data_IF_625882929945
#
_entry.id   IF_625882929945
#
_cell.length_a   1.000
_cell.length_b   1.000
_cell.length_c   1.000
_cell.angle_alpha   90.00
_cell.angle_beta   90.00
_cell.angle_gamma   90.00
#
_symmetry.space_group_name_H-M   'P 1'
#
loop_
_entity.id
_entity.type
_entity.pdbx_description
1 polymer ?
#
# COMPACT_ATOMS: atom_id res chain seq x y z
N UNK A 1 43.65 -53.97 11.48
CA UNK A 1 44.35 -53.13 11.63
C UNK A 1 45.18 -52.28 10.58
N UNK A 2 45.05 -50.92 10.35
CA UNK A 2 44.70 -49.50 11.41
C UNK A 2 44.18 -48.50 10.62
N UNK A 3 43.15 -47.92 10.63
CA UNK A 3 42.47 -46.85 11.37
C UNK A 3 43.88 -45.75 11.34
N UNK A 4 43.28 -44.71 10.43
CA UNK A 4 43.48 -42.75 10.70
C UNK A 4 42.92 -42.36 9.89
N UNK A 5 41.05 -41.72 10.91
CA UNK A 5 40.88 -40.87 10.27
C UNK A 5 41.32 -39.21 10.30
N UNK A 6 41.21 -38.68 9.18
CA UNK A 6 41.36 -36.96 9.16
C UNK A 6 39.85 -36.11 9.00
N UNK A 7 39.36 -36.19 10.06
CA UNK A 7 38.31 -35.35 10.08
C UNK A 7 38.70 -33.72 9.24
N UNK A 8 38.24 -33.38 8.07
CA UNK A 8 37.86 -32.62 7.68
C UNK A 8 37.04 -31.34 8.34
N UNK A 9 36.89 -31.05 9.29
CA UNK A 9 36.33 -29.95 10.09
C UNK A 9 35.61 -28.46 8.80
N UNK A 10 34.44 -29.20 8.80
CA UNK A 10 33.38 -27.95 7.95
C UNK A 10 33.26 -26.87 8.67
N UNK A 11 33.93 -26.04 8.40
CA UNK A 11 33.22 -24.45 9.54
C UNK A 11 31.95 -24.42 9.04
N UNK A 12 31.32 -24.47 10.14
CA UNK A 12 30.04 -24.04 9.56
C UNK A 12 29.65 -22.15 9.19
N UNK A 13 29.33 -21.60 8.28
CA UNK A 13 29.66 -20.25 8.23
C UNK A 13 28.79 -19.97 9.54
N UNK A 14 29.56 -18.55 10.32
CA UNK A 14 29.38 -18.00 10.96
C UNK A 14 28.24 -17.17 11.37
N UNK A 15 27.06 -17.72 11.42
CA UNK A 15 25.95 -16.89 11.14
C UNK A 15 26.11 -15.51 12.00
N UNK A 16 26.37 -14.42 11.31
CA UNK A 16 26.39 -12.96 11.78
C UNK A 16 24.81 -12.89 12.81
N UNK A 17 24.97 -13.09 13.87
CA UNK A 17 23.88 -12.94 14.46
C UNK A 17 23.55 -11.40 14.35
N UNK A 18 22.60 -10.71 13.46
CA UNK A 18 22.00 -9.69 13.25
C UNK A 18 21.47 -8.74 15.09
N UNK A 19 22.56 -7.71 15.09
CA UNK A 19 22.17 -6.86 15.79
C UNK A 19 20.52 -7.13 16.59
N UNK A 20 20.19 -7.30 17.32
CA UNK A 20 18.50 -6.72 18.05
C UNK A 20 19.02 -5.37 18.50
N UNK A 21 17.75 -4.75 17.58
CA UNK A 21 17.45 -3.20 17.79
C UNK A 21 16.48 -3.04 18.84
N UNK A 22 16.45 -1.92 19.32
CA UNK A 22 15.15 -1.35 20.27
C UNK A 22 14.83 0.09 18.81
N UNK A 23 13.62 -0.65 18.17
CA UNK A 23 13.17 0.01 17.33
C UNK A 23 11.32 0.55 18.13
N UNK A 24 11.24 2.18 17.70
CA UNK A 24 10.05 2.77 18.21
C UNK A 24 9.08 2.99 16.61
N UNK A 25 7.44 2.73 16.49
CA UNK A 25 7.16 2.84 15.46
C UNK A 25 6.38 4.04 15.87
N UNK A 26 5.82 5.17 14.99
CA UNK A 26 4.80 6.10 15.75
C UNK A 26 4.17 6.37 14.29
N UNK A 27 2.94 5.96 15.13
CA UNK A 27 1.38 6.08 13.42
C UNK A 27 0.33 7.05 14.24
N UNK A 28 -0.13 8.34 13.84
CA UNK A 28 -1.07 8.76 14.37
C UNK A 28 -2.32 8.48 14.39
N UNK A 29 -3.10 7.60 13.96
CA UNK A 29 -4.59 6.71 14.09
C UNK A 29 -4.59 5.16 13.68
N UNK A 30 -4.16 3.95 15.02
CA UNK A 30 -4.54 2.65 14.15
C UNK A 30 -5.93 2.51 14.25
N UNK A 31 -6.16 2.57 13.25
CA UNK A 31 -7.55 2.45 12.39
C UNK A 31 -7.57 1.61 11.45
N UNK A 32 -8.47 1.14 10.15
CA UNK A 32 -8.39 0.46 9.19
C UNK A 32 -8.13 1.12 8.01
N UNK A 33 -6.72 0.82 7.58
CA UNK A 33 -6.48 2.04 6.06
C UNK A 33 -5.30 1.41 5.66
N UNK A 34 -4.77 1.77 4.51
CA UNK A 34 -3.65 1.27 3.57
C UNK A 34 -2.47 1.73 4.38
N UNK A 35 -2.29 2.93 4.88
CA UNK A 35 -0.85 3.39 5.47
C UNK A 35 -0.78 2.52 6.76
N UNK A 36 -1.77 2.60 7.78
CA UNK A 36 -2.20 1.72 8.51
C UNK A 36 -1.43 0.01 8.68
N UNK A 37 -2.26 -0.32 7.43
CA UNK A 37 -1.72 -1.75 7.41
C UNK A 37 -0.26 -2.41 7.01
N UNK A 38 0.80 -1.07 6.52
CA UNK A 38 2.10 -0.82 6.12
C UNK A 38 2.22 -0.85 7.14
N UNK A 39 2.62 0.09 8.48
CA UNK A 39 2.86 0.42 9.43
C UNK A 39 2.81 -0.83 10.42
N UNK A 40 1.31 -1.92 10.35
CA UNK A 40 1.76 -2.62 11.29
C UNK A 40 2.21 -3.79 10.83
N UNK A 41 2.47 -3.82 9.18
CA UNK A 41 3.26 -5.03 8.74
C UNK A 41 4.56 -4.83 8.80
N UNK A 42 5.47 -3.67 9.32
CA UNK A 42 6.63 -3.02 9.28
C UNK A 42 6.94 -3.56 10.66
N UNK A 43 5.92 -3.76 11.98
CA UNK A 43 6.07 -3.71 13.15
C UNK A 43 6.21 -5.25 13.48
N UNK A 44 5.55 -5.97 12.97
CA UNK A 44 5.04 -7.60 12.60
C UNK A 44 6.50 -8.02 11.98
N UNK A 45 6.97 -7.82 11.06
CA UNK A 45 8.48 -7.95 10.32
C UNK A 45 9.76 -7.35 10.73
N UNK A 46 9.73 -6.20 11.60
CA UNK A 46 10.91 -6.13 12.69
C UNK A 46 11.04 -6.94 13.78
N UNK A 47 9.93 -7.07 14.69
CA UNK A 47 9.62 -8.33 15.07
C UNK A 47 10.00 -9.78 15.34
N UNK A 48 9.34 -10.18 13.84
CA UNK A 48 9.86 -11.76 13.39
C UNK A 48 11.47 -11.20 12.89
N UNK A 49 12.51 -10.36 12.85
CA UNK A 49 13.84 -10.65 12.48
C UNK A 49 14.11 -10.44 14.02
N UNK A 50 13.56 -10.53 15.00
CA UNK A 50 14.13 -10.25 16.46
C UNK A 50 14.66 -8.77 17.26
N UNK A 51 14.21 -7.92 16.98
CA UNK A 51 14.26 -6.82 16.88
C UNK A 51 12.93 -6.48 18.41
N UNK A 52 13.60 -5.56 19.40
CA UNK A 52 12.47 -5.35 20.06
C UNK A 52 11.39 -4.01 19.56
N UNK A 53 10.09 -4.63 19.85
CA UNK A 53 9.34 -3.12 18.43
C UNK A 53 8.15 -2.83 19.67
N UNK A 54 7.96 -1.33 19.63
CA UNK A 54 7.23 -0.71 20.42
C UNK A 54 6.41 0.50 19.82
N UNK A 55 4.88 0.38 19.94
CA UNK A 55 4.25 1.15 18.57
C UNK A 55 3.51 2.39 19.28
N UNK A 56 3.84 3.30 19.27
CA UNK A 56 2.81 4.61 19.35
C UNK A 56 1.82 5.50 18.62
N UNK A 57 0.74 5.36 18.71
CA UNK A 57 -0.03 5.89 18.15
C UNK A 57 -1.19 7.18 19.42
N UNK A 58 -1.54 8.27 18.83
CA UNK A 58 -2.64 8.98 19.60
C UNK A 58 -3.73 8.30 19.92
N UNK A 59 -4.46 7.24 18.64
CA UNK A 59 -5.73 6.77 18.76
C UNK A 59 -5.66 4.99 18.54
N UNK A 60 -6.37 3.95 19.24
CA UNK A 60 -6.16 3.12 18.52
C UNK A 60 -7.79 2.58 19.53
N UNK A 61 -8.62 2.13 17.90
CA UNK A 61 -9.96 1.20 18.89
C UNK A 61 -9.89 0.24 18.44
N UNK A 62 -10.06 -0.68 19.55
CA UNK A 62 -9.35 -2.15 19.78
C UNK A 62 -10.69 -2.82 19.33
N UNK A 63 -11.75 -2.18 18.62
CA UNK A 63 -12.89 -2.50 18.54
C UNK A 63 -12.88 -2.92 16.67
N UNK A 64 -12.04 -2.07 16.25
CA UNK A 64 -11.88 -1.62 14.61
C UNK A 64 -10.34 -1.64 14.19
N UNK A 65 -9.57 -2.39 14.38
CA UNK A 65 -8.52 -1.97 14.01
C UNK A 65 -7.61 -3.62 13.87
N UNK A 66 -6.75 -4.02 13.47
CA UNK A 66 -5.91 -5.05 12.55
C UNK A 66 -5.68 -6.10 14.14
N UNK A 67 -5.77 -7.24 13.88
CA UNK A 67 -5.39 -8.04 15.25
C UNK A 67 -3.98 -7.94 15.70
N UNK A 68 -3.63 -7.93 14.99
CA UNK A 68 -1.46 -7.85 15.49
C UNK A 68 -1.66 -6.55 16.07
N UNK A 69 -2.25 -5.46 16.09
CA UNK A 69 -2.36 -4.23 16.85
C UNK A 69 -3.02 -4.56 18.78
N UNK A 70 -3.67 -6.07 18.70
CA UNK A 70 -4.12 -6.12 19.92
C UNK A 70 -3.50 -7.17 20.58
N UNK A 71 -3.54 -8.83 19.76
CA UNK A 71 -2.33 -9.82 20.19
C UNK A 71 -1.28 -10.00 19.39
N UNK A 72 -0.84 -8.97 18.48
CA UNK A 72 0.64 -9.60 17.81
C UNK A 72 1.83 -9.01 18.44
N UNK A 73 3.02 -9.25 17.82
CA UNK A 73 4.32 -9.42 18.58
C UNK A 73 5.44 -8.50 19.19
N UNK A 74 4.46 -6.87 19.45
CA UNK A 74 4.63 -5.84 19.97
C UNK A 74 3.60 -5.18 20.46
N UNK A 75 4.14 -4.57 21.65
CA UNK A 75 2.93 -3.76 22.41
C UNK A 75 3.03 -2.36 21.65
N UNK A 76 1.48 -1.78 22.04
CA UNK A 76 0.83 -0.54 21.33
C UNK A 76 0.43 0.36 22.92
N UNK A 77 0.85 1.63 22.53
CA UNK A 77 0.50 2.49 23.67
C UNK A 77 0.18 3.98 22.62
N UNK A 78 -1.15 4.25 23.46
CA UNK A 78 -1.63 5.34 23.17
C UNK A 78 -1.82 6.38 23.57
N UNK A 79 -0.92 7.59 22.93
CA UNK A 79 -0.84 9.01 23.90
C UNK A 79 -2.25 10.21 23.26
N UNK A 80 -2.89 10.93 24.34
CA UNK A 80 -3.49 11.66 23.31
C UNK A 80 -4.82 11.58 23.23
N UNK A 81 -5.47 10.50 23.39
CA UNK A 81 -7.13 10.31 22.99
C UNK A 81 -8.08 11.42 22.82
N UNK A 82 -7.45 12.14 24.04
CA UNK A 82 -8.48 12.89 24.50
C UNK A 82 -8.30 14.28 23.46
N UNK A 83 -7.26 14.79 22.85
CA UNK A 83 -7.29 15.37 21.46
C UNK A 83 -8.49 15.08 20.51
N UNK A 84 -8.62 16.11 20.29
CA UNK A 84 -9.63 16.22 19.13
C UNK A 84 -9.30 15.78 17.52
N UNK A 85 -9.91 14.81 17.13
CA UNK A 85 -10.11 14.78 15.26
C UNK A 85 -10.30 16.23 14.20
N UNK A 86 -10.95 16.49 14.90
CA UNK A 86 -11.56 17.62 14.12
C UNK A 86 -12.15 19.05 15.45
N UNK A 87 -12.32 20.28 14.49
CA UNK A 87 -13.02 20.70 15.68
C UNK A 87 -13.73 21.81 14.63
N UNK A 88 -15.13 21.64 14.82
CA UNK A 88 -16.22 21.69 14.60
C UNK A 88 -16.40 20.63 12.69
N UNK A 89 -16.08 20.15 12.50
CA UNK A 89 -16.19 19.07 11.45
C UNK A 89 -14.46 19.52 10.47
N UNK A 90 -13.91 20.93 10.96
CA UNK A 90 -12.91 21.30 10.03
C UNK A 90 -11.46 21.05 10.65
N UNK A 91 -10.14 21.35 10.28
CA UNK A 91 -9.04 21.27 10.86
C UNK A 91 -8.44 19.62 10.68
N UNK A 92 -8.97 18.88 10.17
CA UNK A 92 -8.51 17.39 10.29
C UNK A 92 -6.89 17.50 10.25
N UNK A 93 -6.38 18.20 9.57
CA UNK A 93 -5.23 17.97 9.08
C UNK A 93 -4.14 18.91 10.81
N UNK A 94 -4.50 19.92 11.03
CA UNK A 94 -3.82 20.63 12.33
C UNK A 94 -4.31 20.16 13.20
N UNK A 95 -5.22 19.36 13.42
CA UNK A 95 -5.81 18.00 14.85
C UNK A 95 -4.72 16.82 14.37
N UNK A 96 -4.53 16.07 13.63
CA UNK A 96 -3.33 15.27 13.56
C UNK A 96 -1.72 15.89 13.85
N UNK A 97 -1.76 16.69 13.53
CA UNK A 97 -0.04 17.41 13.84
C UNK A 97 -0.20 17.80 15.48
N UNK A 98 -0.67 17.97 15.96
CA UNK A 98 -1.10 18.71 17.11
C UNK A 98 -1.20 16.98 18.32
N UNK A 99 -1.78 15.93 17.62
CA UNK A 99 -2.19 14.80 18.22
C UNK A 99 -0.24 13.91 18.11
N UNK A 100 -0.09 14.12 16.65
CA UNK A 100 1.56 13.36 16.37
C UNK A 100 2.11 14.33 17.42
N UNK A 101 2.68 15.08 17.76
CA UNK A 101 3.60 15.68 18.12
C UNK A 101 3.03 15.41 19.66
N UNK A 102 1.99 15.58 20.12
CA UNK A 102 1.85 15.11 21.65
C UNK A 102 2.49 13.57 21.51
N UNK A 103 1.69 13.11 21.01
CA UNK A 103 2.68 11.30 21.26
C UNK A 103 4.35 11.60 21.11
N UNK A 104 4.41 12.61 20.34
CA UNK A 104 6.31 12.43 20.00
C UNK A 104 6.87 13.38 21.55
N UNK A 105 6.14 14.29 22.13
CA UNK A 105 6.55 14.66 23.14
C UNK A 105 6.92 13.77 24.37
N UNK A 106 5.60 12.84 24.56
CA UNK A 106 5.24 11.97 25.59
C UNK A 106 6.38 10.54 25.50
N UNK A 107 6.80 9.96 23.80
CA UNK A 107 7.59 9.37 23.55
C UNK A 107 9.33 10.09 23.89
N UNK A 108 9.70 11.37 23.81
CA UNK A 108 10.45 11.72 23.95
C UNK A 108 11.10 12.16 25.67
N UNK A 109 9.75 12.14 26.44
CA UNK A 109 9.98 12.84 27.33
C UNK A 109 9.84 11.16 28.79
N UNK A 110 9.56 10.54 28.37
CA UNK A 110 8.93 9.61 29.16
C UNK A 110 9.46 8.14 28.70
N UNK A 111 9.93 8.02 27.77
CA UNK A 111 10.58 6.77 27.33
C UNK A 111 12.04 6.49 27.03
N UNK A 112 12.64 5.76 27.16
CA UNK A 112 14.08 5.71 26.89
C UNK A 112 14.15 5.95 25.41
N UNK A 113 15.88 6.18 25.15
CA UNK A 113 16.16 6.50 23.61
C UNK A 113 16.13 4.94 22.90
N UNK A 114 15.13 4.93 22.08
CA UNK A 114 15.35 3.52 20.51
C UNK A 114 16.42 3.76 20.00
N UNK A 115 16.79 3.09 19.19
CA UNK A 115 17.59 2.51 17.77
C UNK A 115 17.33 3.81 16.85
N UNK A 116 16.75 3.00 16.44
CA UNK A 116 15.52 3.55 14.89
C UNK A 116 14.45 3.79 15.21
N UNK A 117 13.75 4.98 14.77
CA UNK A 117 12.57 5.51 15.14
C UNK A 117 11.61 5.42 14.13
N UNK A 118 10.49 4.69 13.60
CA UNK A 118 10.22 4.65 12.55
C UNK A 118 8.80 5.90 12.27
N UNK A 119 8.91 6.74 11.37
CA UNK A 119 7.59 7.74 11.53
C UNK A 119 7.26 7.86 10.08
N UNK A 120 5.72 7.61 9.94
CA UNK A 120 5.07 8.13 9.15
C UNK A 120 4.25 9.06 8.95
N UNK A 121 3.67 9.38 7.81
CA UNK A 121 2.31 10.76 7.81
C UNK A 121 3.01 11.71 8.20
N UNK A 122 3.59 12.42 9.35
CA UNK A 122 3.18 13.37 10.03
C UNK A 122 4.92 13.86 10.46
N UNK A 123 5.32 14.66 9.27
CA UNK A 123 7.20 14.86 9.39
C UNK A 123 7.41 15.40 10.43
N UNK A 124 6.41 16.21 10.96
CA UNK A 124 6.93 17.87 11.89
C UNK A 124 7.30 17.28 13.20
N UNK A 125 7.04 15.83 13.59
CA UNK A 125 7.70 14.99 14.60
C UNK A 125 9.28 14.56 14.71
N UNK A 126 9.59 14.81 13.47
CA UNK A 126 11.41 14.35 13.57
C UNK A 126 11.98 15.17 14.19
N UNK A 127 12.20 16.79 14.26
CA UNK A 127 12.90 17.12 14.59
C UNK A 127 12.89 17.66 16.14
N UNK A 128 11.57 16.87 16.79
CA UNK A 128 11.25 16.73 18.04
C UNK A 128 12.06 15.37 18.73
N UNK A 129 11.84 14.85 17.84
CA UNK A 129 12.61 13.22 17.96
C UNK A 129 14.07 13.32 17.93
N UNK A 130 14.37 13.79 17.14
CA UNK A 130 15.78 14.56 16.98
C UNK A 130 16.35 14.62 17.93
N UNK A 131 16.11 15.22 18.86
CA UNK A 131 16.53 16.07 20.42
C UNK A 131 17.03 14.60 21.10
N UNK A 132 16.54 13.67 20.92
CA UNK A 132 17.25 11.77 21.37
C UNK A 132 18.26 11.81 20.06
N UNK A 133 19.82 12.72 20.75
CA UNK A 133 20.69 12.43 20.04
C UNK A 133 21.18 11.09 19.38
N UNK A 134 20.65 9.80 20.25
CA UNK A 134 21.28 8.61 19.72
C UNK A 134 20.66 8.07 18.91
N UNK A 135 18.99 8.14 18.53
CA UNK A 135 17.97 7.86 17.76
C UNK A 135 18.63 8.56 16.02
N UNK A 136 18.17 7.03 15.53
CA UNK A 136 18.00 6.93 13.79
C UNK A 136 16.50 7.50 13.31
N UNK A 137 16.76 8.44 12.61
CA UNK A 137 14.69 8.86 12.27
C UNK A 137 14.74 7.63 10.66
N UNK A 138 13.76 7.08 10.74
CA UNK A 138 13.17 6.24 9.14
C UNK A 138 11.73 7.16 8.86
N UNK A 139 12.01 7.78 7.97
CA UNK A 139 10.56 8.64 7.86
C UNK A 139 9.95 7.81 6.29
N UNK A 140 8.30 7.04 6.57
CA UNK A 140 8.17 6.44 5.41
C UNK A 140 6.97 7.74 4.91
N UNK A 141 7.00 7.66 4.12
CA UNK A 141 6.12 8.85 2.97
C UNK A 141 5.46 7.96 2.04
N UNK A 142 4.34 7.95 2.48
CA UNK A 142 3.01 7.13 1.58
C UNK A 142 2.66 7.83 0.62
N UNK A 143 2.69 9.09 0.44
CA UNK A 143 2.46 10.42 -0.61
C UNK A 143 2.69 11.35 0.17
N UNK A 144 3.14 12.22 -0.53
CA UNK A 144 3.29 13.72 0.08
C UNK A 144 1.69 14.23 0.36
N UNK A 145 2.22 14.95 1.53
CA UNK A 145 0.38 16.15 2.04
C UNK A 145 0.52 17.31 1.09
N UNK A 146 1.42 17.57 0.89
CA UNK A 146 1.02 18.73 -0.07
C UNK A 146 0.20 18.65 -1.09
N UNK A 147 0.19 17.12 -1.83
CA UNK A 147 -0.84 17.07 -2.78
C UNK A 147 -2.20 16.29 -2.66
N UNK A 148 -2.51 16.07 -1.42
CA UNK A 148 -3.55 15.86 -0.93
C UNK A 148 -4.28 16.88 -0.86
N UNK A 149 -4.03 18.20 -0.75
CA UNK A 149 -4.69 19.57 -0.59
C UNK A 149 -4.45 20.06 -2.28
N UNK A 150 -6.02 19.79 -2.76
CA UNK A 150 -6.18 20.49 -4.12
C UNK A 150 -5.96 21.60 -4.29
N UNK A 151 -5.00 22.43 -4.96
CA UNK A 151 -5.00 24.14 -5.14
C UNK A 151 -5.77 24.49 -5.96
N UNK A 152 -6.77 24.79 -5.34
CA UNK A 152 -7.99 25.23 -5.93
C UNK A 152 -8.24 26.69 -5.90
N UNK A 153 -7.38 27.01 -5.09
CA UNK A 153 -7.50 28.99 -5.16
C UNK A 153 -6.25 29.23 -4.48
N UNK A 154 -5.91 30.74 -5.07
CA UNK A 154 -5.15 31.55 -4.65
C UNK A 154 -4.59 31.66 -3.06
N UNK A 155 -6.01 32.12 -2.85
CA UNK A 155 -5.72 31.79 -1.35
C UNK A 155 -5.38 30.71 -0.58
N UNK A 156 -5.80 29.81 -0.34
CA UNK A 156 -5.19 28.17 -0.41
C UNK A 156 -4.17 27.95 -0.43
N UNK A 157 -3.31 28.30 -1.58
CA UNK A 157 -2.00 28.14 -2.08
C UNK A 157 -0.99 28.97 -0.88
N UNK A 158 -1.45 30.24 -1.01
CA UNK A 158 -0.76 31.39 0.10
C UNK A 158 -0.38 30.79 1.45
N UNK A 159 -1.48 30.01 2.22
CA UNK A 159 -1.54 29.54 3.30
C UNK A 159 -1.27 28.27 3.38
N UNK A 160 -1.27 27.46 2.38
CA UNK A 160 -0.17 26.18 2.53
C UNK A 160 1.29 26.23 1.94
N UNK A 161 1.28 27.30 1.50
CA UNK A 161 3.07 27.61 1.56
C UNK A 161 4.14 27.23 2.75
N UNK A 162 3.69 28.11 3.65
CA UNK A 162 4.33 27.22 4.86
C UNK A 162 4.35 26.16 5.74
N UNK A 163 3.21 25.71 5.82
CA UNK A 163 3.31 24.47 5.79
C UNK A 163 4.30 23.24 5.46
N UNK A 164 4.00 24.01 3.88
CA UNK A 164 4.66 23.00 2.71
C UNK A 164 6.35 22.97 3.13
N UNK A 165 6.31 24.37 3.50
CA UNK A 165 7.78 24.67 3.62
C UNK A 165 8.63 23.99 4.77
N UNK A 166 8.28 23.89 6.25
CA UNK A 166 8.20 23.12 7.18
C UNK A 166 7.99 21.65 7.23
N UNK A 167 6.81 21.34 6.10
CA UNK A 167 7.24 19.69 5.59
C UNK A 167 8.11 18.96 4.88
N UNK A 168 8.55 19.89 4.15
CA UNK A 168 10.28 19.90 3.50
C UNK A 168 11.07 19.64 4.23
N UNK A 169 11.06 20.64 5.08
CA UNK A 169 12.71 21.37 6.15
C UNK A 169 12.29 20.02 6.72
N UNK A 170 11.22 19.47 7.74
CA UNK A 170 11.12 18.26 8.71
C UNK A 170 11.23 16.94 8.15
N UNK A 171 10.93 16.91 7.13
CA UNK A 171 11.28 15.68 6.55
C UNK A 171 12.30 15.21 5.46
N UNK A 172 13.51 16.58 5.22
CA UNK A 172 14.83 16.39 5.28
C UNK A 172 15.58 16.08 6.22
N UNK A 173 14.95 16.21 7.60
CA UNK A 173 15.61 16.34 8.59
C UNK A 173 15.88 14.47 9.17
N UNK A 174 15.26 13.55 8.48
CA UNK A 174 14.96 12.29 8.46
C UNK A 174 16.41 11.60 7.97
N UNK A 175 16.98 10.97 8.75
CA UNK A 175 18.01 10.08 8.65
C UNK A 175 17.81 8.95 7.62
N UNK A 176 16.86 8.21 7.08
CA UNK A 176 16.10 7.83 5.76
C UNK A 176 14.37 8.16 5.61
N UNK A 177 14.42 8.03 4.13
CA UNK A 177 13.67 8.58 3.65
C UNK A 177 12.76 7.19 2.80
N UNK A 178 11.79 6.49 3.54
CA UNK A 178 11.18 5.25 2.13
C UNK A 178 9.88 5.60 1.19
N UNK A 179 9.78 5.48 0.58
CA UNK A 179 8.22 5.69 -0.37
C UNK A 179 7.66 4.52 -0.70
N UNK A 180 6.47 3.69 -1.18
CA UNK A 180 6.03 3.17 -1.56
C UNK A 180 6.25 2.63 -2.80
N UNK A 181 7.09 3.49 -3.78
CA UNK A 181 7.03 3.11 -5.52
C UNK A 181 7.99 3.92 -5.40
N UNK A 182 8.86 3.79 -6.94
CA UNK A 182 9.32 4.65 -7.41
C UNK A 182 8.18 5.76 -8.39
N UNK A 183 7.28 5.48 -8.80
CA UNK A 183 6.30 6.57 -9.31
C UNK A 183 5.68 7.77 -8.06
N UNK A 184 6.23 7.07 -6.81
CA UNK A 184 5.86 7.88 -5.52
C UNK A 184 7.23 8.49 -5.41
N UNK A 185 8.33 7.75 -5.56
CA UNK A 185 9.52 8.88 -5.55
C UNK A 185 10.09 10.08 -6.46
N UNK A 186 9.33 9.79 -7.85
CA UNK A 186 9.05 10.73 -8.66
C UNK A 186 8.53 12.19 -8.39
N UNK A 187 7.64 11.81 -7.93
CA UNK A 187 6.36 12.62 -7.43
C UNK A 187 7.41 13.00 -6.03
N UNK A 188 7.66 12.78 -4.88
CA UNK A 188 8.76 13.16 -3.85
C UNK A 188 9.51 13.69 -4.85
N UNK A 189 10.15 13.78 -5.64
CA UNK A 189 11.16 14.57 -6.40
C UNK A 189 10.49 15.72 -6.73
N UNK A 190 9.43 15.91 -7.35
CA UNK A 190 8.62 17.06 -8.08
C UNK A 190 8.06 17.53 -7.27
N UNK A 191 7.85 17.66 -6.06
CA UNK A 191 6.96 17.84 -4.83
C UNK A 191 7.83 18.65 -4.14
N UNK A 192 8.89 17.69 -3.06
CA UNK A 192 9.93 18.61 -2.37
C UNK A 192 11.54 19.06 -2.94
N UNK A 193 11.18 19.84 -3.90
CA UNK A 193 11.89 20.46 -4.98
C UNK A 193 13.64 20.78 -4.26
N UNK A 194 13.67 21.25 -2.90
CA UNK A 194 15.07 21.60 -2.32
C UNK A 194 15.45 20.11 -1.73
N UNK A 195 15.02 19.77 -1.33
CA UNK A 195 15.45 18.55 -1.06
C UNK A 195 16.36 17.74 -2.18
N UNK A 196 15.50 17.25 -3.04
CA UNK A 196 16.07 16.50 -4.60
C UNK A 196 17.45 17.63 -4.88
N UNK A 197 16.96 18.78 -4.85
CA UNK A 197 18.21 19.98 -5.26
C UNK A 197 19.27 20.04 -4.35
N UNK A 198 19.43 19.31 -3.19
CA UNK A 198 20.34 18.94 -2.37
C UNK A 198 20.60 17.30 -2.67
N UNK A 199 20.44 16.34 -3.51
CA UNK A 199 20.60 15.17 -3.73
C UNK A 199 19.80 14.24 -2.91
N UNK A 200 18.98 14.06 -1.92
CA UNK A 200 17.98 13.80 -1.43
C UNK A 200 17.30 13.01 -1.91
N UNK A 201 17.45 11.32 -2.33
CA UNK A 201 16.60 10.30 -3.17
C UNK A 201 16.11 9.36 -1.72
N UNK A 202 14.89 9.29 -1.78
CA UNK A 202 13.40 8.31 -1.03
C UNK A 202 14.51 6.91 -1.32
N UNK A 203 14.29 5.70 -0.59
CA UNK A 203 14.49 4.72 -0.97
C UNK A 203 12.74 3.68 -1.56
N UNK A 204 13.34 3.37 -2.02
CA UNK A 204 11.70 2.67 -2.26
C UNK A 204 11.84 1.05 -1.52
N UNK A 205 10.33 1.15 -0.80
CA UNK A 205 10.27 0.03 0.14
C UNK A 205 8.52 -0.52 -0.25
N UNK A 206 8.34 -1.46 -1.33
CA UNK A 206 7.28 -1.53 -1.54
C UNK A 206 6.27 -2.26 -0.56
N UNK A 207 4.71 -1.67 -0.42
CA UNK A 207 3.62 -2.28 0.36
C UNK A 207 3.45 -4.02 -0.01
N UNK A 208 3.44 -4.66 1.14
CA UNK A 208 3.60 -5.92 0.85
C UNK A 208 2.01 -6.33 0.88
N UNK A 209 1.70 -8.02 0.48
CA UNK A 209 0.58 -8.82 0.33
C UNK A 209 0.81 -9.92 1.34
N UNK A 210 0.11 -10.18 2.40
CA UNK A 210 -0.27 -11.81 2.77
C UNK A 210 -0.46 -12.83 1.65
N UNK A 211 0.56 -13.87 1.22
CA UNK A 211 0.21 -14.32 0.01
C UNK A 211 -0.65 -15.26 0.45
N UNK A 212 -0.80 -15.77 1.94
CA UNK A 212 -0.87 -17.20 2.78
C UNK A 212 -2.34 -17.04 2.62
N UNK A 213 -3.22 -15.78 2.54
CA UNK A 213 -4.52 -15.72 2.41
C UNK A 213 -5.19 -15.93 1.13
N UNK A 214 -4.52 -16.59 -0.15
CA UNK A 214 -5.10 -17.05 -1.35
C UNK A 214 -4.27 -18.02 -1.81
N UNK A 215 -5.95 -18.95 -1.91
CA UNK A 215 -5.31 -20.60 -2.26
C UNK A 215 -5.13 -20.39 -3.85
N UNK A 216 -4.75 -21.51 -4.34
CA UNK A 216 -4.59 -21.69 -5.89
C UNK A 216 -5.98 -22.12 -6.46
N UNK A 217 -6.72 -21.35 -7.24
CA UNK A 217 -8.06 -21.46 -7.71
C UNK A 217 -8.81 -22.93 -8.27
N UNK A 218 -9.73 -23.02 -7.49
CA UNK A 218 -10.51 -24.45 -8.43
C UNK A 218 -11.34 -24.53 -8.78
N UNK A 219 -11.79 -23.37 -9.74
CA UNK A 219 -12.50 -23.25 -10.46
C UNK A 219 -12.15 -21.42 -11.66
N UNK A 220 -12.64 -21.95 -12.61
CA UNK A 220 -12.89 -20.63 -13.45
C UNK A 220 -13.71 -20.30 -14.01
N UNK A 221 -14.87 -18.93 -13.44
CA UNK A 221 -15.80 -18.75 -14.23
C UNK A 221 -15.43 -17.46 -14.90
N UNK A 222 -16.21 -17.55 -16.08
CA UNK A 222 -15.89 -16.74 -17.47
C UNK A 222 -16.29 -15.30 -16.39
N UNK A 223 -15.79 -14.60 -15.65
CA UNK A 223 -16.24 -13.52 -14.66
C UNK A 223 -14.78 -12.24 -14.54
N UNK A 224 -15.12 -11.33 -15.24
CA UNK A 224 -14.22 -10.02 -14.70
C UNK A 224 -14.30 -9.29 -14.04
N UNK A 225 -13.17 -8.82 -12.96
CA UNK A 225 -12.98 -8.46 -12.07
C UNK A 225 -13.03 -6.93 -11.73
N UNK A 226 -13.27 -6.04 -11.07
CA UNK A 226 -12.89 -4.77 -10.57
C UNK A 226 -12.94 -4.25 -9.47
N UNK A 227 -12.00 -4.68 -8.46
CA UNK A 227 -11.70 -4.33 -6.98
C UNK A 227 -11.34 -2.50 -6.85
N UNK A 228 -12.45 -1.68 -6.07
CA UNK A 228 -12.29 0.02 -5.64
C UNK A 228 -13.02 0.47 -5.26
N UNK A 229 -12.63 1.41 -4.36
CA UNK A 229 -13.86 2.65 -3.77
C UNK A 229 -14.64 2.66 -4.85
N UNK A 230 -15.93 3.27 -4.67
CA UNK A 230 -16.66 3.82 -5.70
C UNK A 230 -16.27 5.03 -5.63
N UNK A 231 -15.25 5.74 -6.04
CA UNK A 231 -14.50 7.17 -6.41
C UNK A 231 -14.48 7.31 -7.71
N UNK A 232 -14.80 8.65 -8.38
CA UNK A 232 -15.26 8.91 -9.93
C UNK A 232 -13.06 8.68 -10.27
N UNK A 233 -12.52 8.75 -9.58
CA UNK A 233 -10.74 8.78 -9.58
C UNK A 233 -10.49 6.89 -10.09
N UNK A 234 -11.18 6.58 -9.47
CA UNK A 234 -11.13 4.88 -9.78
C UNK A 234 -11.20 4.39 -11.11
N UNK A 235 -11.95 5.03 -12.02
CA UNK A 235 -12.75 5.26 -13.07
C UNK A 235 -13.25 3.81 -13.42
N UNK A 236 -13.95 3.08 -12.80
CA UNK A 236 -14.64 2.07 -13.07
C UNK A 236 -15.69 2.03 -14.11
N UNK A 237 -16.28 3.44 -14.38
CA UNK A 237 -16.76 3.34 -15.91
C UNK A 237 -16.03 2.55 -17.28
N UNK A 238 -14.54 2.99 -17.34
CA UNK A 238 -13.52 2.27 -18.12
C UNK A 238 -14.06 0.29 -17.89
N UNK A 239 -13.73 0.11 -17.03
CA UNK A 239 -14.12 -1.42 -17.23
C UNK A 239 -15.62 -1.91 -17.26
N UNK A 240 -16.53 -1.23 -16.92
CA UNK A 240 -18.10 -1.19 -17.55
C UNK A 240 -18.00 -1.16 -19.62
N UNK A 241 -17.26 0.12 -19.80
CA UNK A 241 -17.53 0.25 -20.99
C UNK A 241 -16.64 -1.04 -22.04
N UNK A 242 -15.59 -1.17 -21.64
CA UNK A 242 -14.48 -2.12 -21.93
C UNK A 242 -15.05 -3.27 -22.40
N UNK A 243 -15.90 -3.96 -20.83
CA UNK A 243 -17.12 -5.46 -20.81
C UNK A 243 -18.04 -5.08 -21.99
N UNK A 244 -18.64 -4.25 -22.06
CA UNK A 244 -19.25 -3.94 -23.43
C UNK A 244 -18.96 -3.86 -24.60
N UNK A 245 -17.87 -3.40 -25.03
CA UNK A 245 -17.16 -3.47 -25.86
C UNK A 245 -16.93 -4.73 -26.40
N UNK A 246 -16.41 -5.65 -25.42
CA UNK A 246 -16.21 -7.43 -25.35
C UNK A 246 -17.27 -8.09 -25.92
N UNK A 247 -18.47 -7.33 -25.20
CA UNK A 247 -19.90 -8.38 -25.60
C UNK A 247 -19.99 -8.28 -26.99
N UNK A 248 -19.88 -7.39 -27.34
CA UNK A 248 -20.21 -7.10 -28.90
C UNK A 248 -19.71 -8.00 -30.04
N UNK A 249 -19.05 -8.87 -29.10
CA UNK A 249 -18.70 -10.66 -30.29
C UNK A 249 -19.96 -11.29 -29.76
N UNK A 250 -20.03 -12.18 -30.78
CA UNK A 250 -20.87 -13.58 -30.64
C UNK A 250 -20.50 -14.33 -29.36
N UNK A 251 -19.35 -14.64 -29.05
CA UNK A 251 -18.69 -15.51 -28.47
C UNK A 251 -18.84 -15.70 -26.48
N UNK A 252 -19.59 -14.15 -26.91
CA UNK A 252 -19.17 -13.55 -24.66
C UNK A 252 -20.45 -13.71 -24.61
N UNK A 253 -21.46 -14.25 -24.23
CA UNK A 253 -23.17 -14.02 -23.96
C UNK A 253 -22.65 -14.72 -22.06
N UNK A 254 -22.10 -15.50 -22.33
CA UNK A 254 -21.82 -15.93 -20.38
C UNK A 254 -21.37 -15.00 -20.18
N UNK A 255 -20.26 -14.47 -20.61
CA UNK A 255 -19.09 -13.85 -19.93
C UNK A 255 -20.02 -12.58 -19.10
N UNK A 256 -19.49 -12.51 -17.44
CA UNK A 256 -20.03 -11.44 -16.54
C UNK A 256 -18.46 -10.30 -16.21
N UNK A 257 -19.19 -9.34 -15.67
CA UNK A 257 -18.54 -8.25 -14.61
C UNK A 257 -19.09 -7.89 -13.38
N UNK A 258 -17.88 -8.57 -12.54
CA UNK A 258 -18.66 -7.45 -11.03
C UNK A 258 -17.72 -6.81 -10.89
N UNK A 259 -18.10 -5.85 -10.29
CA UNK A 259 -17.56 -4.80 -9.41
C UNK A 259 -17.58 -4.33 -8.65
N UNK A 260 -16.92 -4.68 -7.71
CA UNK A 260 -16.57 -4.50 -6.27
C UNK A 260 -15.89 -3.36 -5.62
N UNK A 261 -16.09 -3.25 -4.04
CA UNK A 261 -15.38 -2.56 -2.80
C UNK A 261 -15.85 -1.33 -2.11
N UNK A 262 -15.37 -0.84 -1.70
CA UNK A 262 -15.98 0.29 -0.73
C UNK A 262 -16.60 0.55 -1.02
N UNK A 263 -17.68 0.91 0.05
CA UNK A 263 -18.65 2.12 -0.48
C UNK A 263 -19.30 2.47 0.89
N UNK A 264 -19.64 3.49 1.16
CA UNK A 264 -20.18 4.18 2.23
C UNK A 264 -21.36 5.49 2.17
N UNK A 265 -22.71 4.97 2.56
CA UNK A 265 -23.83 5.50 2.29
C UNK A 265 -23.66 7.05 2.31
N UNK A 266 -22.72 7.16 3.26
CA UNK A 266 -22.71 9.27 4.07
C UNK A 266 -22.22 9.52 3.36
N UNK A 267 -21.21 9.27 2.11
CA UNK A 267 -20.07 9.61 1.34
C UNK A 267 -20.70 9.91 0.25
N UNK A 268 -21.75 11.08 -0.48
CA UNK A 268 -22.23 11.53 -1.86
C UNK A 268 -21.68 11.02 -2.73
N UNK A 269 -20.51 11.10 -3.01
CA UNK A 269 -19.49 11.01 -4.31
C UNK A 269 -19.62 9.55 -4.50
N UNK A 270 -19.87 8.12 -3.20
CA UNK A 270 -19.66 7.02 -3.49
C UNK A 270 -21.50 6.39 -3.78
N UNK A 271 -22.26 7.35 -3.72
CA UNK A 271 -23.79 7.07 -3.72
C UNK A 271 -24.40 7.44 -5.26
N UNK A 272 -23.80 8.75 -5.50
CA UNK A 272 -23.98 9.47 -6.91
C UNK A 272 -23.01 8.29 -8.08
N UNK A 273 -21.76 8.30 -7.54
CA UNK A 273 -21.20 7.56 -8.65
C UNK A 273 -21.44 6.05 -9.17
N UNK A 274 -21.83 5.08 -8.14
CA UNK A 274 -22.44 3.80 -7.92
C UNK A 274 -23.73 3.77 -8.93
N UNK A 275 -24.56 4.98 -8.44
CA UNK A 275 -26.27 5.04 -9.57
C UNK A 275 -25.27 5.43 -11.07
N UNK A 276 -24.57 6.20 -11.23
CA UNK A 276 -23.91 6.44 -12.43
C UNK A 276 -23.47 5.16 -13.10
N UNK A 277 -22.70 4.35 -12.65
CA UNK A 277 -22.40 3.29 -13.39
C UNK A 277 -23.30 2.47 -13.57
N UNK A 278 -24.23 1.97 -12.94
CA UNK A 278 -25.53 1.27 -13.21
C UNK A 278 -26.62 1.75 -14.62
N UNK A 279 -26.18 3.28 -14.56
CA UNK A 279 -26.89 3.78 -15.49
C UNK A 279 -26.08 3.64 -16.92
N UNK A 280 -24.78 4.08 -16.67
CA UNK A 280 -23.98 3.29 -17.86
C UNK A 280 -24.20 2.18 -18.34
N UNK A 281 -24.17 1.08 -17.02
CA UNK A 281 -24.66 -0.61 -17.58
C UNK A 281 -25.81 -0.83 -18.34
N UNK A 282 -26.89 0.13 -18.10
CA UNK A 282 -28.21 0.46 -18.69
C UNK A 282 -28.44 1.03 -20.23
N UNK A 283 -27.46 2.07 -20.35
CA UNK A 283 -27.19 2.79 -21.81
C UNK A 283 -26.15 1.67 -22.83
N UNK A 284 -25.37 1.02 -22.07
CA UNK A 284 -24.17 0.05 -22.65
C UNK A 284 -25.10 -1.20 -22.78
N UNK A 285 -26.06 -1.42 -22.37
CA UNK A 285 -26.39 -2.90 -22.46
C UNK A 285 -26.37 -4.14 -22.28
N UNK A 286 -25.74 -4.00 -21.17
CA UNK A 286 -24.94 -4.96 -20.24
C UNK A 286 -25.35 -5.20 -18.62
N UNK A 287 -26.47 -4.01 -18.49
CA UNK A 287 -26.79 -4.52 -17.09
C UNK A 287 -27.05 -5.64 -16.63
N UNK A 288 -27.50 -6.45 -16.83
CA UNK A 288 -27.98 -8.16 -16.86
C UNK A 288 -26.77 -8.57 -16.74
N UNK A 289 -25.41 -8.43 -16.84
CA UNK A 289 -23.97 -9.16 -17.19
C UNK A 289 -23.12 -8.76 -15.95
N UNK A 290 -23.64 -6.66 -15.89
CA UNK A 290 -22.55 -6.60 -14.75
C UNK A 290 -23.13 -6.66 -12.90
N UNK A 291 -22.45 -6.45 -12.08
CA UNK A 291 -22.82 -7.21 -10.94
C UNK A 291 -22.19 -6.59 -10.08
N UNK A 292 -22.37 -5.01 -9.46
CA UNK A 292 -21.96 -4.35 -7.96
C UNK A 292 -22.46 -4.88 -7.29
N UNK A 293 -20.81 -5.07 -6.47
CA UNK A 293 -20.95 -5.87 -4.55
C UNK A 293 -20.33 -3.96 -3.92
N UNK A 294 -20.89 -4.27 -2.85
CA UNK A 294 -20.64 -2.68 -1.84
C UNK A 294 -20.13 -3.23 -0.89
N UNK A 295 -18.92 -3.34 -0.31
CA UNK A 295 -18.27 -3.07 0.94
C UNK A 295 -18.17 -4.78 1.38
N UNK A 296 -17.63 -5.42 0.26
CA UNK A 296 -17.15 -7.20 0.54
C UNK A 296 -16.12 -7.13 1.79
N UNK A 297 -16.82 -8.24 2.64
CA UNK A 297 -15.48 -9.00 3.61
C UNK A 297 -14.50 -9.06 2.82
N UNK A 298 -13.32 -9.54 3.61
CA UNK A 298 -11.53 -9.79 3.34
C UNK A 298 -12.39 -11.59 3.10
N UNK A 299 -13.01 -12.35 3.33
CA UNK A 299 -13.47 -13.22 2.74
C UNK A 299 -14.34 -13.51 1.06
N UNK A 300 -15.46 -13.31 1.41
CA UNK A 300 -16.52 -12.46 -0.36
C UNK A 300 -15.29 -11.93 -0.84
N UNK A 301 -14.16 -10.84 -0.58
CA UNK A 301 -13.27 -10.51 -1.48
C UNK A 301 -12.48 -11.54 -1.66
N UNK A 302 -11.73 -12.31 -1.68
CA UNK A 302 -10.55 -13.60 -1.63
C UNK A 302 -11.74 -14.61 -2.43
N UNK A 303 -13.08 -14.82 -2.25
CA UNK A 303 -13.83 -15.85 -3.14
C UNK A 303 -13.94 -15.26 -4.47
N UNK A 304 -14.48 -13.97 -4.68
CA UNK A 304 -14.11 -13.11 -5.92
C UNK A 304 -12.90 -13.19 -6.85
N UNK A 305 -11.96 -12.54 -5.96
CA UNK A 305 -10.56 -12.92 -6.89
C UNK A 305 -10.00 -14.32 -6.98
N UNK A 306 -10.35 -15.59 -6.19
CA UNK A 306 -10.35 -17.46 -6.67
C UNK A 306 -11.41 -17.14 -7.94
N UNK A 307 -12.43 -16.73 -8.14
CA UNK A 307 -13.40 -17.30 -8.84
C UNK A 307 -13.04 -16.81 -10.11
N UNK A 308 -12.54 -15.37 -10.81
CA UNK A 308 -12.47 -14.29 -11.57
C UNK A 308 -11.54 -14.89 -12.91
N UNK A 309 -11.60 -14.80 -14.27
CA UNK A 309 -10.53 -15.19 -14.96
C UNK A 309 -9.60 -14.06 -15.21
N UNK A 310 -9.57 -12.65 -14.53
CA UNK A 310 -8.48 -11.85 -14.05
C UNK A 310 -9.55 -10.48 -13.59
N UNK A 311 -8.33 -9.62 -13.18
CA UNK A 311 -9.05 -8.19 -12.45
C UNK A 311 -8.36 -7.19 -13.61
N UNK A 312 -9.22 -6.10 -13.53
CA UNK A 312 -9.44 -4.55 -14.41
C UNK A 312 -9.36 -3.63 -13.22
N UNK A 313 -7.73 -3.19 -13.17
CA UNK A 313 -7.38 -2.49 -12.59
C UNK A 313 -7.38 -0.82 -13.39
N UNK A 314 -8.71 -0.08 -13.07
CA UNK A 314 -8.79 1.04 -14.15
C UNK A 314 -8.25 2.45 -14.06
N UNK A 315 -7.42 2.55 -12.13
CA UNK A 315 -7.06 4.03 -11.76
C UNK A 315 -5.87 4.64 -12.51
N UNK A 316 -5.75 5.74 -12.70
CA UNK A 316 -4.79 6.12 -13.27
C UNK A 316 -4.02 6.73 -12.22
N UNK A 317 -2.69 7.31 -12.46
CA UNK A 317 -1.44 7.62 -11.80
C UNK A 317 -1.67 7.45 -9.91
N UNK A 318 -2.27 5.89 -9.99
CA UNK A 318 -2.15 5.72 -8.72
C UNK A 318 -0.87 5.43 -8.01
N UNK A 319 -0.33 5.74 -6.61
CA UNK A 319 0.99 5.43 -6.08
C UNK A 319 1.47 4.26 -6.25
N UNK A 320 0.25 3.33 -5.77
CA UNK A 320 0.78 1.67 -5.57
C UNK A 320 0.03 0.82 -6.04
N UNK A 321 -1.02 0.84 -5.55
CA UNK A 321 -2.53 -0.11 -5.99
C UNK A 321 -2.02 -1.51 -5.28
N UNK A 322 -2.18 -1.76 -4.36
CA UNK A 322 -2.22 -3.14 -3.82
C UNK A 322 -3.07 -3.89 -4.35
N UNK A 323 -4.25 -3.57 -5.08
CA UNK A 323 -5.72 -4.33 -5.93
C UNK A 323 -4.54 -5.62 -6.89
N UNK A 324 -3.83 -4.90 -7.46
CA UNK A 324 -3.03 -5.84 -8.21
C UNK A 324 -2.52 -6.94 -8.20
N UNK A 325 -1.67 -6.80 -6.59
CA UNK A 325 -0.69 -7.56 -5.74
C UNK A 325 -1.68 -9.13 -5.45
N UNK A 326 -2.85 -8.22 -4.73
CA UNK A 326 -4.10 -9.01 -4.19
C UNK A 326 -4.40 -10.17 -5.29
N UNK A 327 -4.77 -10.03 -6.23
CA UNK A 327 -4.69 -10.47 -7.40
C UNK A 327 -3.99 -11.34 -8.22
N UNK A 328 -2.60 -10.49 -8.03
CA UNK A 328 -1.42 -11.68 -8.72
C UNK A 328 -1.39 -12.95 -7.86
N UNK A 329 -1.70 -12.34 -6.32
CA UNK A 329 -1.52 -13.24 -5.24
C UNK A 329 -2.55 -14.34 -5.24
N UNK A 330 -4.18 -14.39 -5.85
CA UNK A 330 -4.76 -15.28 -6.35
C UNK A 330 -4.63 -15.90 -7.26
N UNK A 331 -3.29 -15.66 -7.93
CA UNK A 331 -3.41 -16.78 -8.69
C UNK A 331 -4.01 -15.65 -10.31
N UNK A 332 -4.13 -14.76 -10.34
CA UNK A 332 -5.16 -14.18 -11.06
C UNK A 332 -4.19 -12.91 -12.27
N UNK A 333 -4.13 -13.26 -13.78
CA UNK A 333 -3.58 -11.83 -14.51
C UNK A 333 -4.74 -10.71 -14.29
N UNK A 334 -3.57 -9.39 -14.33
CA UNK A 334 -3.79 -8.16 -13.67
C UNK A 334 -4.00 -7.46 -15.38
N UNK A 335 -5.01 -6.63 -15.61
CA UNK A 335 -5.03 -5.39 -16.81
C UNK A 335 -5.45 -4.22 -16.31
N UNK A 336 -4.50 -3.54 -16.49
CA UNK A 336 -4.09 -2.32 -15.35
C UNK A 336 -3.65 -0.98 -16.20
N UNK A 337 -4.20 -0.20 -15.85
CA UNK A 337 -3.72 1.30 -16.46
C UNK A 337 -2.20 1.44 -16.43
N UNK A 338 -1.39 1.86 -17.97
CA UNK A 338 -0.24 2.37 -18.19
C UNK A 338 0.18 3.30 -17.48
N UNK A 339 -0.21 3.48 -16.28
CA UNK A 339 0.17 4.81 -15.52
C UNK A 339 0.57 4.34 -13.78
N UNK A 340 1.00 5.15 -13.11
CA UNK A 340 1.64 5.28 -12.00
C UNK A 340 2.01 3.91 -11.48
N UNK A 341 1.77 3.08 -10.19
CA UNK A 341 2.33 2.14 -9.29
C UNK A 341 1.98 0.93 -10.12
N UNK A 342 0.62 0.69 -10.78
CA UNK A 342 0.67 -0.59 -11.61
C UNK A 342 1.81 -1.18 -12.44
N UNK A 343 2.36 0.05 -12.95
CA UNK A 343 3.64 -0.12 -14.34
C UNK A 343 5.03 -0.96 -13.13
N UNK A 344 5.07 -0.64 -11.69
CA UNK A 344 5.94 -1.37 -11.29
C UNK A 344 5.87 -2.97 -10.66
N UNK A 345 4.60 -3.21 -10.68
CA UNK A 345 3.88 -4.47 -9.87
C UNK A 345 3.39 -5.38 -10.76
N UNK A 346 2.73 -4.55 -12.14
CA UNK A 346 2.20 -6.00 -13.28
C UNK A 346 3.48 -5.79 -14.41
N UNK A 347 4.15 -7.35 -14.25
CA UNK A 347 4.87 -7.47 -15.81
C UNK A 347 4.17 -7.22 -16.87
N UNK A 348 4.11 -6.79 -18.10
CA UNK A 348 3.38 -6.66 -19.33
C UNK A 348 3.64 -7.60 -20.26
N UNK A 349 2.41 -8.36 -20.46
CA UNK A 349 2.63 -9.62 -21.02
C UNK A 349 3.06 -11.17 -20.52
N UNK A 350 3.52 -10.60 -19.02
CA UNK A 350 3.83 -12.25 -18.56
C UNK A 350 3.33 -12.18 -17.02
N UNK A 351 2.37 -11.25 -16.40
CA UNK A 351 1.94 -11.16 -15.47
C UNK A 351 0.40 -10.75 -15.51
N UNK A 352 -0.12 -10.32 -16.42
CA UNK A 352 -1.10 -9.62 -16.91
C UNK A 352 -0.78 -8.55 -18.10
N UNK A 353 -1.21 -7.39 -18.78
CA UNK A 353 -1.49 -6.22 -19.53
C UNK A 353 -1.70 -4.75 -18.91
N UNK A 354 -0.40 -4.14 -19.17
CA UNK A 354 -0.47 -2.42 -19.55
C UNK A 354 -1.09 -1.91 -20.48
N UNK A 355 -2.53 -1.68 -20.13
CA UNK A 355 -3.57 -0.72 -21.32
C UNK A 355 -3.77 1.06 -21.37
N UNK A 356 -3.09 1.72 -22.18
CA UNK A 356 -4.08 2.76 -22.25
C UNK A 356 -5.36 3.02 -21.73
N UNK A 357 -5.63 3.77 -21.03
CA UNK A 357 -7.01 4.18 -20.10
C UNK A 357 -8.06 4.61 -21.37
N UNK A 358 -8.01 3.49 -22.73
CA UNK A 358 -9.51 3.61 -22.63
C UNK A 358 -9.87 1.99 -23.19
N UNK A 359 -11.40 1.96 -23.04
CA UNK A 359 -12.12 0.72 -23.31
C UNK A 359 -12.14 -0.24 -24.64
N UNK A 360 -10.99 0.08 -25.67
CA UNK A 360 -10.72 -0.77 -26.66
C UNK A 360 -9.58 -1.29 -26.15
N UNK A 361 -8.19 -0.82 -25.51
CA UNK A 361 -7.78 -1.23 -25.30
C UNK A 361 -7.39 -2.28 -23.93
N UNK A 362 -8.05 -2.14 -22.87
CA UNK A 362 -9.09 -3.20 -22.22
C UNK A 362 -9.63 -4.16 -22.55
N UNK A 363 -10.38 -4.28 -23.66
CA UNK A 363 -11.53 -4.77 -24.13
C UNK A 363 -10.55 -6.10 -25.27
N UNK A 364 -9.44 -5.51 -25.54
CA UNK A 364 -8.56 -6.11 -26.79
C UNK A 364 -7.28 -7.24 -25.12
N UNK A 365 -7.26 -6.51 -24.43
CA UNK A 365 -6.33 -7.41 -23.52
C UNK A 365 -7.57 -8.33 -23.10
N UNK A 366 -8.90 -7.66 -22.75
CA UNK A 366 -9.57 -9.04 -21.78
C UNK A 366 -9.82 -10.11 -22.53
N UNK A 367 -9.89 -9.81 -24.31
CA UNK A 367 -10.03 -10.88 -25.89
C UNK A 367 -9.14 -12.16 -25.25
N UNK A 368 -7.81 -11.55 -25.61
CA UNK A 368 -6.72 -12.08 -25.03
C UNK A 368 -7.16 -13.19 -23.92
N UNK A 369 -7.31 -12.96 -23.06
CA UNK A 369 -7.39 -13.79 -22.09
C UNK A 369 -9.04 -14.96 -22.08
N UNK A 370 -9.45 -14.59 -23.03
CA UNK A 370 -10.62 -15.35 -23.07
C UNK A 370 -10.41 -16.30 -24.12
N UNK A 371 -9.83 -15.78 -25.08
CA UNK A 371 -9.65 -17.12 -26.36
C UNK A 371 -8.30 -17.85 -25.95
N UNK A 372 -7.54 -17.75 -24.92
CA UNK A 372 -6.79 -18.65 -24.46
C UNK A 372 -6.41 -19.01 -22.95
N UNK A 373 -7.22 -19.95 -22.91
CA UNK A 373 -7.36 -19.81 -21.29
C UNK A 373 -6.23 -20.47 -20.72
N UNK A 374 -5.04 -21.45 -21.60
CA UNK A 374 -3.73 -21.72 -21.02
C UNK A 374 -2.81 -20.14 -20.66
N UNK A 375 -3.06 -19.11 -21.65
CA UNK A 375 -2.24 -18.15 -21.49
C UNK A 375 -3.00 -17.27 -20.05
N UNK A 376 -4.03 -17.55 -19.87
CA UNK A 376 -4.64 -16.61 -18.36
C UNK A 376 -4.23 -17.82 -17.23
N UNK A 377 -4.22 -19.00 -17.64
CA UNK A 377 -3.49 -19.68 -16.12
C UNK A 377 -2.16 -19.43 -16.02
N UNK A 378 -1.12 -19.48 -17.34
CA UNK A 378 0.03 -19.44 -17.46
C UNK A 378 0.12 -17.72 -16.81
N UNK A 379 -0.34 -16.98 -17.37
CA UNK A 379 0.07 -15.39 -16.32
C UNK A 379 -0.28 -15.56 -14.79
N UNK A 380 -1.38 -16.24 -14.57
CA UNK A 380 -1.69 -16.09 -13.32
C UNK A 380 -0.87 -17.20 -12.18
N UNK A 381 0.03 -17.86 -13.08
CA UNK A 381 0.66 -18.19 -11.90
C UNK A 381 2.39 -17.70 -11.90
N UNK A 382 2.57 -16.97 -13.18
CA UNK A 382 4.21 -16.28 -13.69
C UNK A 382 3.74 -14.91 -12.35
N UNK A 383 2.20 -14.54 -12.16
CA UNK A 383 1.71 -13.03 -11.31
C UNK A 383 2.15 -13.29 -9.94
N UNK A 384 1.51 -15.18 -9.22
CA UNK A 384 1.82 -15.76 -8.24
C UNK A 384 3.13 -15.70 -8.02
N UNK A 385 4.18 -16.25 -8.60
CA UNK A 385 5.52 -16.29 -8.35
C UNK A 385 6.10 -15.01 -8.41
N UNK A 386 5.88 -13.84 -9.28
CA UNK A 386 6.30 -12.72 -8.78
C UNK A 386 6.17 -12.04 -7.56
N UNK A 387 5.01 -11.99 -7.00
CA UNK A 387 4.28 -11.71 -6.02
C UNK A 387 5.40 -12.08 -4.50
N UNK A 388 5.64 -13.19 -4.57
CA UNK A 388 5.88 -13.90 -3.57
C UNK A 388 7.43 -13.42 -3.83
N UNK A 389 8.19 -13.43 -5.11
CA UNK A 389 9.50 -13.23 -4.55
C UNK A 389 9.69 -11.48 -4.56
N UNK A 390 8.86 -10.77 -4.47
CA UNK A 390 9.16 -9.04 -4.41
C UNK A 390 8.12 -8.59 -3.45
N UNK A 391 6.92 -8.74 -3.53
CA UNK A 391 5.98 -8.01 -3.17
C UNK A 391 5.24 -8.96 -1.62
N UNK A 392 5.88 -9.78 -1.15
CA UNK A 392 5.77 -10.71 0.07
C UNK A 392 5.67 -9.94 1.41
N UNK A 393 4.86 -10.25 2.33
CA UNK A 393 4.83 -9.73 3.92
C UNK A 393 6.90 -10.07 4.48
N UNK A 394 7.19 -11.43 3.99
CA UNK A 394 8.66 -11.55 4.10
C UNK A 394 9.86 -10.91 3.21
N UNK A 395 9.54 -10.34 2.25
CA UNK A 395 10.28 -9.43 1.14
C UNK A 395 10.32 -7.80 1.71
N UNK A 396 9.00 -8.02 1.89
CA UNK A 396 9.32 -6.35 2.35
C UNK A 396 9.86 -6.36 4.14
N UNK A 397 9.95 -7.27 4.96
CA UNK A 397 10.57 -7.76 6.02
C UNK A 397 12.14 -7.34 6.03
N UNK A 398 12.45 -8.60 4.96
CA UNK A 398 13.69 -8.77 4.78
C UNK A 398 14.31 -7.32 4.24
N UNK A 399 13.85 -6.78 3.44
CA UNK A 399 14.07 -5.22 3.03
C UNK A 399 14.48 -4.06 3.72
N UNK A 400 13.14 -3.88 4.51
CA UNK A 400 13.07 -3.20 5.66
C UNK A 400 14.08 -3.20 6.86
N UNK A 401 14.19 -4.75 7.02
CA UNK A 401 15.17 -5.14 8.03
C UNK A 401 16.81 -4.56 7.35
N UNK A 402 16.98 -4.48 6.51
CA UNK A 402 18.22 -4.27 5.97
C UNK A 402 18.23 -2.78 6.00
N UNK A 403 17.60 -1.95 5.57
CA UNK A 403 17.73 -0.66 5.87
C UNK A 403 17.43 0.16 6.35
N UNK A 404 16.88 -0.39 7.99
CA UNK A 404 17.16 -0.49 9.14
C UNK A 404 18.15 -0.54 9.68
N UNK A 405 18.96 -1.57 9.46
CA UNK A 405 20.24 -1.84 9.88
C UNK A 405 21.16 -0.71 9.28
N UNK A 406 20.97 -0.44 7.80
CA UNK A 406 22.18 0.33 7.30
C UNK A 406 22.18 1.28 8.44
N UNK A 407 21.00 2.59 8.21
CA UNK A 407 20.79 3.47 8.67
C UNK A 407 21.21 3.09 10.05
N UNK A 408 21.31 2.85 10.96
CA UNK A 408 21.65 2.19 11.97
C UNK A 408 23.27 2.02 12.41
N UNK A 409 23.73 1.64 11.43
CA UNK A 409 25.19 1.28 11.10
C UNK A 409 25.96 2.73 10.86
N UNK A 410 25.50 3.77 9.72
CA UNK A 410 26.14 4.81 8.83
C UNK A 410 26.26 5.90 9.94
N UNK A 411 26.45 5.58 11.30
CA UNK A 411 26.72 6.44 12.51
C UNK A 411 28.07 5.57 13.27
N UNK A 412 28.61 4.54 12.99
CA UNK A 412 29.58 3.73 13.63
C UNK A 412 30.97 3.95 12.89
N UNK A 413 30.60 4.70 11.75
CA UNK A 413 32.14 4.86 10.96
C UNK A 413 31.67 6.76 10.95
#
# INVERSE_FOLDING_TARGET
MAAAGGGAGGSSPSGTKTKKLKVAVIHPDLGIGGAERLIVDAACQLAAHGHDVHVFTSHHDKTRCFEETVSGPFPVTVYGDFLPRHVFYRFHAVCAYLRCIFVALCVLLWWPSFDVILVDQVSVVIPLLKLKASAKIVFYCHFPDLLLAQHTTMLRRLYRKPIDMIEEATTGMADLILVNSKFTAATFARTFRGLHARGIEPGVLYPAVSVEQFHEPHAYKLNFLSINRFERKKNLDLAISAFALLRSGDALQDATLTVAGGYDMRLKENVDYLEELKRLAVTEGVSGQVKFVTSCSTSERNELLSNCLCVLYTPTDEHFGIVPLEAMAAHKPVIACNSGGPVETVVNEVTGFLCDPSPAEFSKAMLKLVRDHDLALGMGKQARDHVVQKFSTKTFGDLLNSYVLNVYHERME
#
